data_IF_727019959815
#
_entry.id   IF_727019959815
#
_cell.length_a   1.000
_cell.length_b   1.000
_cell.length_c   1.000
_cell.angle_alpha   90.00
_cell.angle_beta   90.00
_cell.angle_gamma   90.00
#
_symmetry.space_group_name_H-M   'P 1'
#
loop_
_entity.id
_entity.type
_entity.pdbx_description
1 polymer ?
#
# COMPACT_ATOMS: atom_id res chain seq x y z
N UNK A 1 18.48 -5.82 13.43
CA UNK A 1 19.68 -6.94 14.09
C UNK A 1 19.41 -6.78 15.62
N UNK A 2 18.82 -7.32 16.80
CA UNK A 2 19.18 -6.74 18.05
C UNK A 2 20.49 -6.80 18.16
N UNK A 3 20.82 -5.92 19.62
CA UNK A 3 22.55 -6.33 20.01
C UNK A 3 22.15 -6.83 21.82
N UNK A 4 21.28 -7.74 21.58
CA UNK A 4 20.90 -8.58 23.07
C UNK A 4 20.64 -9.99 22.48
N UNK A 5 20.58 -10.66 23.17
CA UNK A 5 19.68 -12.16 22.97
C UNK A 5 18.19 -11.81 23.66
N UNK A 6 17.30 -11.93 22.82
CA UNK A 6 15.95 -11.42 23.31
C UNK A 6 15.27 -13.12 23.54
N UNK A 7 14.64 -13.49 24.91
CA UNK A 7 14.18 -14.88 25.61
C UNK A 7 12.83 -14.66 24.07
N UNK A 8 12.83 -16.17 24.55
CA UNK A 8 11.66 -16.43 23.35
C UNK A 8 10.20 -16.72 24.36
N UNK A 9 9.16 -15.65 23.44
CA UNK A 9 7.78 -15.46 24.21
C UNK A 9 8.08 -13.66 24.57
N UNK A 10 9.41 -12.79 24.29
CA UNK A 10 8.88 -11.80 24.53
C UNK A 10 8.33 -10.57 23.59
N UNK A 11 8.06 -9.83 23.95
CA UNK A 11 7.27 -8.92 23.45
C UNK A 11 8.67 -7.81 22.68
N UNK A 12 8.27 -8.14 21.48
CA UNK A 12 9.73 -7.41 20.64
C UNK A 12 9.06 -6.06 20.50
N UNK A 13 7.84 -5.40 20.18
CA UNK A 13 7.33 -4.40 19.43
C UNK A 13 5.94 -4.40 19.73
N UNK A 14 5.18 -3.01 19.89
CA UNK A 14 3.74 -3.38 20.18
C UNK A 14 3.51 -2.29 19.31
N UNK A 15 2.43 -2.65 18.46
CA UNK A 15 1.50 -1.18 17.34
C UNK A 15 0.39 -1.50 18.11
N UNK A 16 0.14 0.04 18.04
CA UNK A 16 -1.30 0.20 18.50
C UNK A 16 -2.19 0.31 17.10
N UNK A 17 -3.61 0.01 17.25
CA UNK A 17 -4.57 -0.59 16.27
C UNK A 17 -4.81 1.08 15.56
N UNK A 18 -4.69 2.20 16.22
CA UNK A 18 -4.88 3.15 16.15
C UNK A 18 -3.96 3.82 14.84
N UNK A 19 -2.91 3.50 14.24
CA UNK A 19 -1.69 3.86 13.69
C UNK A 19 -1.74 2.64 12.65
N UNK A 20 -2.59 1.79 12.72
CA UNK A 20 -2.28 0.45 11.59
C UNK A 20 -3.71 1.39 10.40
N UNK A 21 -3.26 1.35 9.10
CA UNK A 21 -4.02 1.13 8.28
C UNK A 21 -4.36 0.46 7.20
N UNK A 22 -5.28 0.18 8.28
CA UNK A 22 -6.72 -1.10 7.57
C UNK A 22 -7.75 -0.58 6.25
N UNK A 23 -7.72 -0.99 5.18
CA UNK A 23 -8.22 -0.48 3.98
C UNK A 23 -10.08 -0.54 4.58
N UNK A 24 -10.41 -1.22 4.99
CA UNK A 24 -12.04 -0.64 5.67
C UNK A 24 -11.82 0.83 6.05
N UNK A 25 -11.41 1.19 7.42
CA UNK A 25 -11.43 2.05 8.03
C UNK A 25 -10.66 3.36 7.20
N UNK A 26 -9.73 3.21 6.32
CA UNK A 26 -9.03 4.43 4.92
C UNK A 26 -10.15 4.47 3.90
N UNK A 27 -11.32 3.76 3.81
CA UNK A 27 -12.21 3.51 2.52
C UNK A 27 -13.33 4.47 3.53
N UNK A 28 -13.73 4.33 4.94
CA UNK A 28 -15.05 4.91 5.34
C UNK A 28 -13.87 6.70 5.77
N UNK A 29 -12.95 6.95 6.15
CA UNK A 29 -12.17 8.18 6.11
C UNK A 29 -12.07 8.79 4.69
N UNK A 30 -11.66 8.52 3.74
CA UNK A 30 -11.54 9.45 2.56
C UNK A 30 -13.04 9.67 1.61
N UNK A 31 -13.96 8.29 1.85
CA UNK A 31 -15.23 8.71 1.18
C UNK A 31 -16.38 9.77 2.26
N UNK A 32 -15.62 10.34 3.52
CA UNK A 32 -16.31 11.04 4.40
C UNK A 32 -15.45 12.16 4.11
N UNK A 33 -14.12 12.45 3.35
CA UNK A 33 -13.54 13.81 3.37
C UNK A 33 -13.30 13.95 1.35
N UNK A 34 -14.31 13.43 1.16
CA UNK A 34 -14.46 13.09 -0.41
C UNK A 34 -15.56 14.29 -0.98
N UNK A 35 -15.25 15.61 -1.13
CA UNK A 35 -16.66 16.64 -1.15
C UNK A 35 -17.75 16.61 -2.24
N UNK A 36 -17.11 16.10 -3.30
CA UNK A 36 -17.64 15.94 -4.39
C UNK A 36 -18.27 13.98 -4.80
N UNK A 37 -17.55 12.95 -3.86
CA UNK A 37 -18.08 11.88 -4.18
C UNK A 37 -17.08 11.70 -5.05
N UNK A 38 -15.68 12.16 -5.13
CA UNK A 38 -14.75 11.49 -6.29
C UNK A 38 -14.11 10.19 -5.96
N UNK A 39 -14.23 10.10 -4.50
CA UNK A 39 -13.01 9.24 -4.25
C UNK A 39 -14.10 7.64 -4.51
N UNK A 40 -15.54 7.69 -4.28
CA UNK A 40 -16.68 6.12 -4.63
C UNK A 40 -16.90 6.44 -6.08
N UNK A 41 -16.81 7.55 -7.11
CA UNK A 41 -16.99 7.58 -8.73
C UNK A 41 -15.46 6.51 -9.34
N UNK A 42 -14.41 6.94 -8.06
CA UNK A 42 -13.16 6.44 -8.66
C UNK A 42 -13.18 4.57 -8.90
N UNK A 43 -13.69 4.23 -7.58
CA UNK A 43 -13.91 2.92 -7.25
C UNK A 43 -14.77 2.20 -8.18
N UNK A 44 -15.98 2.90 -8.18
CA UNK A 44 -16.71 2.46 -9.20
C UNK A 44 -16.66 2.24 -10.44
N UNK A 45 -15.60 3.31 -11.10
CA UNK A 45 -14.77 2.95 -12.42
C UNK A 45 -13.68 2.16 -12.34
N UNK A 46 -13.13 1.65 -11.24
CA UNK A 46 -11.68 1.19 -10.83
C UNK A 46 -12.64 -0.75 -11.01
N UNK A 47 -13.68 -0.70 -10.19
CA UNK A 47 -14.87 -1.85 -10.79
C UNK A 47 -14.96 -2.40 -12.18
N UNK A 48 -15.46 -1.24 -12.83
CA UNK A 48 -15.73 -1.28 -14.19
C UNK A 48 -15.27 -1.28 -15.35
N UNK A 49 -13.43 -1.22 -14.80
CA UNK A 49 -12.46 -1.93 -15.80
C UNK A 49 -11.61 -2.96 -14.97
N UNK A 50 -12.60 -4.11 -14.75
CA UNK A 50 -11.85 -5.32 -13.75
C UNK A 50 -11.00 -4.80 -12.44
N UNK A 51 -10.76 -4.17 -11.97
CA UNK A 51 -9.98 -3.60 -10.81
C UNK A 51 -11.07 -4.10 -9.39
N UNK A 52 -12.00 -4.87 -9.61
CA UNK A 52 -12.40 -5.62 -7.94
C UNK A 52 -11.86 -5.59 -6.88
N UNK A 53 -10.73 -6.71 -7.63
CA UNK A 53 -9.81 -7.43 -6.78
C UNK A 53 -8.90 -6.18 -6.12
N UNK A 54 -8.48 -5.56 -6.47
CA UNK A 54 -7.39 -4.54 -5.94
C UNK A 54 -8.55 -3.16 -5.18
N UNK A 55 -9.66 -2.93 -4.96
CA UNK A 55 -10.09 -1.42 -4.09
C UNK A 55 -9.88 -1.80 -2.81
N UNK A 56 -9.46 -2.56 -2.05
CA UNK A 56 -8.66 -2.47 -1.04
C UNK A 56 -7.18 -1.48 -0.87
N UNK A 57 -6.41 -2.39 -2.00
CA UNK A 57 -5.06 -1.77 -2.11
C UNK A 57 -5.12 -0.14 -2.95
N UNK A 58 -6.45 0.45 -3.42
CA UNK A 58 -6.54 1.25 -4.27
C UNK A 58 -6.66 2.37 -2.97
N UNK A 59 -7.75 1.99 -1.80
CA UNK A 59 -7.99 2.82 -1.01
C UNK A 59 -6.50 3.45 0.15
N UNK A 60 -5.77 2.23 -0.07
CA UNK A 60 -4.45 2.51 0.68
C UNK A 60 -3.48 3.33 -0.43
N UNK A 61 -3.45 3.04 -1.48
CA UNK A 61 -2.52 3.95 -2.19
C UNK A 61 -2.96 5.16 -2.36
N UNK A 62 -4.39 5.73 -2.47
CA UNK A 62 -5.28 7.15 -1.96
C UNK A 62 -4.59 7.34 -0.82
N UNK A 63 -4.84 6.95 0.39
CA UNK A 63 -3.82 6.76 2.04
C UNK A 63 -2.75 7.63 1.83
N UNK A 64 -1.83 6.58 1.20
CA UNK A 64 -0.37 7.03 1.46
C UNK A 64 -0.33 8.40 0.16
N UNK A 65 -0.66 8.77 -1.08
CA UNK A 65 -0.73 9.59 -1.52
C UNK A 65 -1.18 11.11 -0.47
N UNK A 66 -2.78 11.03 -0.06
CA UNK A 66 -2.85 12.52 0.88
C UNK A 66 -1.86 12.45 2.17
N UNK A 67 -1.39 11.26 2.69
CA UNK A 67 -0.39 11.68 3.85
C UNK A 67 1.21 12.12 3.37
N UNK A 68 1.27 11.79 2.06
CA UNK A 68 2.36 12.41 1.60
C UNK A 68 2.12 13.54 1.26
N UNK A 69 1.13 14.80 0.71
CA UNK A 69 0.57 15.65 0.20
C UNK A 69 0.52 16.36 1.76
N UNK A 70 0.41 15.93 2.57
CA UNK A 70 0.34 16.32 3.99
C UNK A 70 1.64 16.86 4.79
N UNK A 71 2.87 16.30 4.47
CA UNK A 71 3.79 16.30 4.44
C UNK A 71 4.46 16.04 5.97
N UNK A 72 5.45 17.13 6.66
CA UNK A 72 5.53 17.42 8.18
C UNK A 72 4.32 17.09 8.62
N UNK A 73 3.03 17.67 8.30
CA UNK A 73 1.45 17.16 8.86
C UNK A 73 0.85 16.20 9.31
N UNK A 74 1.48 15.39 8.61
CA UNK A 74 0.99 13.92 8.34
C UNK A 74 1.55 13.33 10.15
N UNK A 75 0.72 12.60 10.61
CA UNK A 75 0.61 11.28 12.05
C UNK A 75 1.73 10.33 11.24
N UNK A 76 1.81 10.60 10.13
CA UNK A 76 2.72 9.06 9.32
C UNK A 76 4.10 9.73 8.90
N UNK A 77 4.11 11.11 9.26
CA UNK A 77 5.40 11.76 8.46
C UNK A 77 6.64 10.85 8.65
N UNK A 78 7.15 10.66 9.82
CA UNK A 78 8.87 9.56 10.31
C UNK A 78 8.64 8.30 9.50
N UNK A 79 7.42 7.74 9.78
CA UNK A 79 7.55 6.31 9.16
C UNK A 79 7.57 6.77 7.38
N UNK A 80 7.14 7.50 7.02
CA UNK A 80 6.75 7.78 5.04
C UNK A 80 8.32 8.07 4.82
N UNK A 81 8.98 9.24 5.91
CA UNK A 81 10.16 9.85 5.28
C UNK A 81 11.08 8.93 5.73
N UNK A 82 11.11 7.31 6.20
CA UNK A 82 12.12 5.87 6.61
C UNK A 82 11.90 5.17 5.57
N UNK A 83 11.05 5.09 4.93
CA UNK A 83 10.48 4.31 3.35
C UNK A 83 11.66 4.85 2.38
N UNK A 84 12.32 3.74 1.81
CA UNK A 84 12.52 3.61 0.56
C UNK A 84 11.60 4.49 -0.78
N UNK A 85 13.19 5.52 -1.27
CA UNK A 85 12.05 6.37 -2.41
C UNK A 85 12.26 5.71 -3.85
N UNK A 86 13.26 3.87 -3.71
CA UNK A 86 13.17 3.84 -5.01
C UNK A 86 12.71 2.51 -4.64
N UNK A 87 11.79 1.56 -5.25
CA UNK A 87 11.32 0.63 -5.46
C UNK A 87 11.68 -0.52 -7.30
N UNK A 88 12.09 -1.47 -6.89
CA UNK A 88 12.50 -1.85 -8.30
C UNK A 88 11.64 -3.49 -8.80
N UNK A 89 10.45 -3.33 -8.40
CA UNK A 89 9.46 -4.29 -8.79
C UNK A 89 8.54 -3.85 -10.25
N UNK A 90 8.07 -4.39 -11.09
CA UNK A 90 6.96 -4.49 -12.09
C UNK A 90 6.64 -3.31 -12.70
N UNK A 91 5.53 -2.38 -11.43
CA UNK A 91 5.43 -1.15 -11.96
C UNK A 91 6.68 -0.20 -11.83
N UNK A 92 7.37 -0.37 -11.65
CA UNK A 92 8.59 0.34 -11.59
C UNK A 92 10.17 -0.28 -12.93
N UNK A 93 9.26 -1.12 -13.66
CA UNK A 93 10.62 -1.51 -14.68
C UNK A 93 10.17 -0.69 -16.18
N UNK A 94 11.11 -0.56 -16.94
CA UNK A 94 10.79 -0.13 -18.47
C UNK A 94 10.36 -1.10 -18.92
N UNK A 95 10.22 -1.00 -20.25
CA UNK A 95 9.74 -2.14 -21.46
C UNK A 95 10.72 -3.05 -22.18
N UNK A 96 12.15 -2.32 -21.69
CA UNK A 96 13.27 -3.39 -21.83
C UNK A 96 13.92 -4.28 -20.81
N UNK A 97 13.47 -3.83 -19.79
CA UNK A 97 12.87 -4.88 -18.44
C UNK A 97 12.36 -5.98 -18.74
N UNK A 98 10.98 -5.55 -18.95
CA UNK A 98 10.72 -6.79 -19.02
C UNK A 98 11.13 -7.91 -20.68
N UNK A 99 10.89 -6.96 -21.71
CA UNK A 99 11.53 -8.43 -22.85
C UNK A 99 12.59 -9.20 -22.31
N UNK A 100 13.56 -9.07 -21.27
CA UNK A 100 14.38 -9.47 -20.72
C UNK A 100 13.74 -11.05 -19.64
N UNK A 101 12.62 -10.58 -19.14
CA UNK A 101 12.12 -11.25 -18.11
C UNK A 101 11.86 -13.19 -18.87
N UNK A 102 11.64 -14.14 -17.67
CA UNK A 102 11.16 -15.54 -18.21
C UNK A 102 10.06 -14.96 -18.68
N UNK A 103 9.34 -16.34 -18.90
CA UNK A 103 7.63 -16.01 -19.67
C UNK A 103 6.81 -15.97 -18.46
N UNK A 104 7.06 -16.95 -17.36
CA UNK A 104 6.44 -16.55 -16.13
C UNK A 104 6.30 -15.25 -15.12
N UNK A 105 7.81 -14.98 -14.57
CA UNK A 105 8.07 -13.92 -14.06
C UNK A 105 7.34 -12.36 -15.11
N UNK A 106 7.63 -12.66 -16.27
CA UNK A 106 6.75 -11.62 -17.69
C UNK A 106 5.31 -11.79 -17.26
N UNK A 107 4.68 -12.34 -16.90
CA UNK A 107 3.07 -12.84 -16.74
C UNK A 107 2.86 -12.08 -15.28
N UNK A 108 3.48 -12.30 -14.41
CA UNK A 108 3.26 -11.97 -12.98
C UNK A 108 3.57 -10.40 -13.22
N UNK A 109 4.75 -9.79 -13.46
CA UNK A 109 4.95 -8.17 -14.16
C UNK A 109 3.96 -7.95 -14.85
N UNK A 110 3.22 -8.18 -15.53
CA UNK A 110 2.68 -8.00 -16.42
C UNK A 110 0.82 -7.70 -15.65
N UNK A 111 0.53 -8.46 -14.54
CA UNK A 111 -0.43 -8.30 -13.93
C UNK A 111 -0.11 -6.82 -12.83
N UNK A 112 0.63 -7.01 -12.17
CA UNK A 112 1.21 -6.27 -11.36
C UNK A 112 0.77 -4.61 -12.47
N UNK A 113 1.56 -4.12 -13.29
CA UNK A 113 1.50 -3.28 -13.99
C UNK A 113 0.45 -2.86 -14.42
N UNK A 114 -0.46 -3.73 -14.76
CA UNK A 114 -2.00 -3.88 -15.14
C UNK A 114 -2.85 -2.98 -14.22
N UNK A 115 -2.25 -3.65 -13.21
CA UNK A 115 -2.93 -2.70 -11.39
C UNK A 115 -2.67 -1.41 -11.70
N UNK A 116 -1.76 -1.16 -11.48
CA UNK A 116 -0.69 0.10 -11.02
C UNK A 116 -1.44 1.18 -12.52
N UNK A 117 -1.58 0.69 -13.62
CA UNK A 117 -1.97 1.68 -14.88
C UNK A 117 -3.62 1.86 -14.75
N UNK A 118 -4.22 0.77 -13.82
CA UNK A 118 -5.57 1.15 -13.81
C UNK A 118 -5.97 1.89 -12.50
N UNK A 119 -4.90 2.22 -11.67
CA UNK A 119 -5.04 3.10 -10.28
C UNK A 119 -5.06 4.68 -11.14
N UNK A 120 -3.75 4.59 -11.70
CA UNK A 120 -3.82 6.24 -12.51
C UNK A 120 -4.68 6.35 -13.29
N UNK A 121 -5.52 5.11 -14.11
CA UNK A 121 -6.57 5.80 -14.93
C UNK A 121 -8.00 6.17 -14.23
N UNK A 122 -7.81 5.76 -12.89
CA UNK A 122 -9.43 6.31 -11.96
C UNK A 122 -9.47 7.36 -11.52
N UNK A 123 -7.88 7.79 -11.22
CA UNK A 123 -6.88 9.11 -10.59
C UNK A 123 -7.83 10.29 -10.83
N UNK A 124 -8.18 10.46 -12.23
CA UNK A 124 -8.80 11.66 -12.38
C UNK A 124 -10.16 12.31 -12.00
N UNK A 125 -10.62 11.09 -11.15
CA UNK A 125 -12.03 10.94 -10.74
C UNK A 125 -11.96 11.51 -9.04
N UNK A 126 -10.70 11.56 -8.58
CA UNK A 126 -10.37 11.45 -7.03
C UNK A 126 -10.46 13.27 -6.72
N UNK A 127 -11.17 13.16 -5.60
CA UNK A 127 -10.75 15.20 -5.58
C UNK A 127 -10.67 15.52 -4.12
N UNK A 128 -10.02 14.11 -3.37
CA UNK A 128 -8.91 14.51 -2.55
C UNK A 128 -7.26 14.75 -2.79
N UNK A 129 -6.68 14.32 -3.71
CA UNK A 129 -5.62 14.76 -3.94
C UNK A 129 -5.50 15.33 -5.48
N UNK A 130 -4.15 16.26 -4.85
CA UNK A 130 -4.20 17.31 -5.87
C UNK A 130 -3.63 16.93 -7.04
N UNK A 131 -3.53 17.73 -8.70
CA UNK A 131 -3.63 17.51 -9.45
C UNK A 131 -2.06 17.24 -9.86
N UNK A 132 -1.56 18.19 -9.12
CA UNK A 132 0.32 18.07 -9.33
C UNK A 132 0.77 16.61 -8.70
N UNK A 133 -0.08 15.86 -7.64
CA UNK A 133 0.28 14.81 -7.39
C UNK A 133 -0.28 13.38 -8.19
N UNK A 134 -1.60 13.81 -8.94
CA UNK A 134 -1.89 12.99 -9.51
C UNK A 134 -1.07 12.41 -11.26
N UNK A 135 0.10 13.64 -11.33
CA UNK A 135 0.76 14.06 -12.59
C UNK A 135 2.36 13.42 -12.49
N UNK A 136 2.34 13.44 -10.65
CA UNK A 136 3.60 12.91 -10.23
C UNK A 136 3.66 11.23 -10.72
N UNK A 137 4.77 10.80 -11.91
CA UNK A 137 4.80 9.86 -11.86
C UNK A 137 5.69 8.71 -10.97
N UNK A 138 6.57 9.46 -10.39
CA UNK A 138 7.38 9.07 -9.53
C UNK A 138 6.47 8.64 -7.82
N UNK A 139 5.88 9.72 -7.96
CA UNK A 139 5.43 9.62 -6.23
C UNK A 139 4.04 8.94 -6.71
N UNK A 140 3.38 8.33 -7.47
CA UNK A 140 2.51 7.49 -7.92
C UNK A 140 2.90 6.14 -8.02
N UNK A 141 4.69 5.27 -8.34
CA UNK A 141 4.96 5.00 -8.24
C UNK A 141 5.00 4.20 -6.97
N UNK A 142 5.91 5.11 -6.13
CA UNK A 142 6.52 5.31 -4.66
C UNK A 142 5.33 4.87 -4.14
N UNK A 143 3.97 5.32 -4.30
CA UNK A 143 2.83 4.78 -3.16
C UNK A 143 2.11 3.97 -3.43
N UNK A 144 2.03 3.21 -5.33
CA UNK A 144 1.61 1.68 -4.98
C UNK A 144 2.65 0.85 -5.03
N UNK A 145 3.75 0.50 -4.93
CA UNK A 145 4.94 -0.17 -4.89
C UNK A 145 4.92 -0.12 -2.70
N UNK A 146 4.69 0.87 -2.30
CA UNK A 146 4.69 0.94 -0.99
C UNK A 146 3.70 -0.02 -0.34
N UNK A 147 2.16 0.34 -0.60
CA UNK A 147 1.08 -0.84 -0.66
C UNK A 147 1.44 -2.06 -0.87
N UNK A 148 2.22 -2.07 -2.07
CA UNK A 148 2.54 -3.70 -2.80
C UNK A 148 3.48 -4.74 -2.39
N UNK A 149 4.36 -4.04 -1.68
CA UNK A 149 4.67 -4.39 -0.69
C UNK A 149 5.16 -4.63 1.00
N UNK A 150 4.29 -3.78 1.18
CA UNK A 150 4.07 -3.68 2.84
C UNK A 150 2.50 -3.99 3.21
N UNK A 151 1.48 -4.14 2.64
CA UNK A 151 0.48 -4.55 2.92
C UNK A 151 0.75 -6.07 2.76
N UNK A 152 -0.51 -6.63 3.93
CA UNK A 152 -0.84 -7.73 3.91
C UNK A 152 -2.65 -8.41 4.02
N UNK A 153 -3.17 -9.14 3.29
CA UNK A 153 -4.49 -9.48 3.92
C UNK A 153 -4.49 -9.91 5.21
N UNK A 154 -5.85 -10.08 5.74
CA UNK A 154 -6.15 -10.60 7.18
C UNK A 154 -5.91 -11.87 7.03
N UNK A 155 -5.80 -13.20 8.45
CA UNK A 155 -5.93 -13.94 8.41
C UNK A 155 -6.74 -14.90 7.90
N UNK A 156 -7.82 -14.82 7.65
CA UNK A 156 -8.79 -15.85 6.67
C UNK A 156 -8.71 -16.20 5.27
N UNK A 157 -7.57 -14.62 4.90
CA UNK A 157 -7.37 -15.36 3.25
C UNK A 157 -8.82 -15.25 2.76
N UNK A 158 -9.58 -14.89 3.09
CA UNK A 158 -11.11 -14.23 2.63
C UNK A 158 -11.02 -12.66 2.04
N UNK A 159 -9.68 -11.79 2.36
CA UNK A 159 -9.54 -10.79 1.85
C UNK A 159 -10.79 -9.79 1.29
N UNK A 160 -11.21 -9.40 2.19
CA UNK A 160 -12.24 -8.11 2.25
C UNK A 160 -10.95 -6.70 2.72
N UNK A 161 -10.29 -6.75 3.31
CA UNK A 161 -9.54 -5.78 3.97
C UNK A 161 -7.92 -6.19 4.69
N UNK A 162 -6.95 -5.31 3.60
CA UNK A 162 -5.20 -4.91 3.71
C UNK A 162 -5.49 -3.91 4.39
N UNK A 163 -4.19 -4.74 4.99
CA UNK A 163 -3.66 -3.49 6.35
C UNK A 163 -2.12 -3.46 6.35
N UNK A 164 -1.65 -2.10 6.02
CA UNK A 164 -0.25 -1.82 6.82
C UNK A 164 -0.21 -1.49 8.03
N UNK A 165 1.02 -2.38 8.47
CA UNK A 165 1.03 -1.65 9.99
C UNK A 165 2.33 -0.96 9.89
N UNK A 166 2.54 0.42 10.48
CA UNK A 166 4.00 0.97 10.28
C UNK A 166 4.49 0.45 11.47
N UNK A 167 5.72 0.48 11.14
CA UNK A 167 7.31 -0.08 11.55
C UNK A 167 6.78 -1.37 11.84
N UNK A 168 6.15 -2.17 11.72
CA UNK A 168 5.93 -3.51 11.82
C UNK A 168 6.16 -3.75 10.30
N UNK A 169 5.97 -3.03 9.29
CA UNK A 169 6.28 -3.62 8.18
C UNK A 169 8.06 -3.12 7.60
N UNK A 170 8.88 -3.02 8.82
CA UNK A 170 10.03 -2.83 8.48
C UNK A 170 11.03 -4.15 9.10
N UNK A 171 10.07 -4.97 9.47
CA UNK A 171 10.57 -6.68 9.83
C UNK A 171 10.72 -7.02 8.49
N UNK A 172 12.45 -7.73 8.54
CA UNK A 172 12.52 -8.46 7.13
C UNK A 172 12.08 -10.19 7.15
N UNK A 173 11.75 -10.43 5.60
CA UNK A 173 11.23 -12.03 5.46
C UNK A 173 12.69 -12.65 5.68
N UNK A 174 12.24 -13.95 6.92
CA UNK A 174 13.10 -14.90 6.67
C UNK A 174 12.90 -16.29 6.46
N UNK A 175 13.70 -17.02 5.86
CA UNK A 175 13.41 -18.63 6.02
C UNK A 175 12.54 -19.24 7.45
N UNK A 176 13.49 -18.67 8.43
CA UNK A 176 13.21 -19.43 9.80
C UNK A 176 12.57 -18.16 10.48
N UNK A 177 11.54 -17.98 10.23
CA UNK A 177 10.82 -16.75 11.38
C UNK A 177 11.10 -16.75 12.55
N UNK A 178 11.56 -15.72 13.15
CA UNK A 178 12.10 -15.34 15.05
C UNK A 178 11.17 -14.89 15.54
N UNK A 179 10.04 -13.84 14.84
CA UNK A 179 9.30 -13.37 15.60
C UNK A 179 7.84 -13.54 14.62
N UNK A 180 6.87 -13.98 15.79
CA UNK A 180 5.63 -13.88 15.34
C UNK A 180 4.26 -12.85 15.87
N UNK A 181 3.56 -12.55 14.45
CA UNK A 181 2.09 -11.48 14.61
C UNK A 181 1.15 -12.21 14.95
N UNK A 182 1.25 -11.59 16.51
CA UNK A 182 -0.37 -11.41 16.76
C UNK A 182 -1.29 -10.48 16.92
N UNK A 183 -2.36 -10.18 16.70
CA UNK A 183 -3.10 -9.18 16.79
C UNK A 183 -4.02 -9.65 18.23
N UNK A 184 -4.26 -8.60 19.31
CA UNK A 184 -4.67 -8.66 20.22
C UNK A 184 -5.57 -8.37 20.02
N UNK A 185 -7.01 -9.30 20.50
CA UNK A 185 -8.01 -8.60 19.92
C UNK A 185 -9.18 -8.10 21.12
N UNK A 186 -8.16 -7.59 22.05
CA UNK A 186 -8.84 -6.35 23.21
C UNK A 186 -9.62 -6.64 24.06
#
# INVERSE_FOLDING_TARGET
MTTQDIPSGTTVMYIPAEVCLSSSAVSQELNANSPTGGVAAAVDKLNKIGGQNSVADFYLFLKLLAEYEAEENSAYFGWLDGMPRLFYNAASMTDFCYECLPPLVFSLSRLEKVKFDNFKQVLSKVDIISDYTKNNDEVLKWAFNAVYTRAYADKDGQGSDVTITPLGDMFNHGTFPQVEVYFDEG
#
